data_IF_156495028680
#
_entry.id   IF_156495028680
#
_cell.length_a   1.000
_cell.length_b   1.000
_cell.length_c   1.000
_cell.angle_alpha   90.00
_cell.angle_beta   90.00
_cell.angle_gamma   90.00
#
_symmetry.space_group_name_H-M   'P 1'
#
loop_
_entity.id
_entity.type
_entity.pdbx_description
1 polymer ?
#
# COMPACT_ATOMS: atom_id res chain seq x y z
N UNK A 1 1.24 -2.95 -6.30
CA UNK A 1 1.39 -4.73 -6.37
C UNK A 1 2.91 -5.24 -5.45
N UNK A 2 2.55 -6.44 -4.89
CA UNK A 2 3.38 -6.86 -4.64
C UNK A 2 5.07 -6.75 -4.53
N UNK A 3 5.04 -7.15 -5.95
CA UNK A 3 6.42 -6.87 -6.53
C UNK A 3 7.08 -5.57 -6.48
N UNK A 4 6.07 -4.60 -6.47
CA UNK A 4 6.87 -3.57 -6.27
C UNK A 4 6.87 -2.81 -4.59
N UNK A 5 6.01 -3.54 -3.96
CA UNK A 5 6.69 -3.63 -2.60
C UNK A 5 8.32 -4.21 -2.32
N UNK A 6 8.47 -5.34 -2.89
CA UNK A 6 9.24 -6.32 -2.76
C UNK A 6 10.47 -5.11 -3.52
N UNK A 7 10.58 -4.96 -4.65
CA UNK A 7 11.26 -4.31 -5.38
C UNK A 7 12.09 -3.13 -4.75
N UNK A 8 10.69 -2.17 -3.67
CA UNK A 8 11.35 -1.16 -2.96
C UNK A 8 12.13 -1.22 -1.75
N UNK A 9 11.81 -2.19 -0.96
CA UNK A 9 12.34 -3.33 0.52
C UNK A 9 13.03 -2.01 1.23
N UNK A 10 12.32 -1.25 1.44
CA UNK A 10 12.90 0.07 2.00
C UNK A 10 13.78 -0.25 3.63
N UNK A 11 13.09 -1.45 3.76
CA UNK A 11 13.45 -1.66 5.30
C UNK A 11 14.41 -3.15 5.39
N UNK A 12 14.41 -4.24 4.32
CA UNK A 12 14.68 -5.21 4.50
C UNK A 12 14.50 -6.24 4.58
N UNK A 13 13.08 -6.19 4.59
CA UNK A 13 11.74 -6.77 5.49
C UNK A 13 11.12 -8.14 4.53
N UNK A 14 11.55 -7.39 3.31
CA UNK A 14 10.46 -8.66 2.28
C UNK A 14 11.92 -9.66 1.98
N UNK A 15 13.44 -9.09 1.73
CA UNK A 15 14.51 -9.89 1.79
C UNK A 15 14.76 -10.84 2.80
N UNK A 16 14.52 -10.62 4.28
CA UNK A 16 14.31 -11.43 5.34
C UNK A 16 13.42 -12.38 5.39
N UNK A 17 12.33 -12.07 5.09
CA UNK A 17 10.83 -12.76 4.49
C UNK A 17 11.17 -13.84 3.87
N UNK A 18 11.86 -13.73 2.66
CA UNK A 18 12.42 -14.72 1.41
C UNK A 18 13.23 -15.58 2.05
N UNK A 19 14.09 -14.97 3.04
CA UNK A 19 14.79 -15.99 3.69
C UNK A 19 14.85 -16.94 4.84
N UNK A 20 13.50 -16.93 5.18
CA UNK A 20 12.53 -17.31 6.52
C UNK A 20 12.89 -17.02 7.84
N UNK A 21 13.63 -15.82 7.90
CA UNK A 21 13.84 -15.27 8.85
C UNK A 21 12.70 -14.60 9.16
N UNK A 22 11.66 -14.20 9.00
CA UNK A 22 10.47 -13.58 9.22
C UNK A 22 9.01 -14.89 9.12
N UNK A 23 8.66 -14.85 10.27
CA UNK A 23 7.42 -15.91 9.83
C UNK A 23 6.16 -15.08 9.79
N UNK A 24 4.89 -15.59 8.73
CA UNK A 24 3.90 -14.87 8.87
C UNK A 24 4.12 -13.62 8.08
N UNK A 25 5.14 -13.19 6.85
CA UNK A 25 5.16 -12.13 6.39
C UNK A 25 4.03 -12.06 5.03
N UNK A 26 3.29 -10.92 5.51
CA UNK A 26 2.08 -10.51 4.72
C UNK A 26 2.73 -10.67 3.21
N UNK A 27 1.73 -11.14 1.93
CA UNK A 27 2.08 -10.68 0.95
C UNK A 27 3.19 -12.15 0.83
N UNK A 28 3.69 -12.73 1.72
CA UNK A 28 4.89 -14.19 1.10
C UNK A 28 4.46 -15.05 2.11
N UNK A 29 3.85 -15.11 3.42
CA UNK A 29 4.25 -16.47 3.88
C UNK A 29 2.50 -16.54 4.54
N UNK A 30 2.16 -15.08 4.74
CA UNK A 30 0.69 -14.84 5.12
C UNK A 30 -0.21 -14.03 3.98
N UNK A 31 -1.28 -14.08 4.00
CA UNK A 31 -2.08 -13.73 2.64
C UNK A 31 -2.62 -12.17 3.12
N UNK A 32 -2.50 -11.31 2.40
CA UNK A 32 -3.13 -9.46 2.42
C UNK A 32 -4.26 -9.87 1.49
N UNK A 33 -5.69 -9.69 2.78
CA UNK A 33 -6.75 -9.37 2.44
C UNK A 33 -7.48 -8.38 2.19
N UNK A 34 -7.35 -7.89 0.32
CA UNK A 34 -7.44 -6.74 -0.10
C UNK A 34 -8.72 -6.01 0.67
N UNK A 35 -9.07 -4.84 1.11
CA UNK A 35 -10.49 -4.54 1.17
C UNK A 35 -11.13 -4.04 0.28
N UNK A 36 -12.39 -5.14 0.41
CA UNK A 36 -13.43 -5.06 -0.90
C UNK A 36 -14.32 -3.82 -0.91
N UNK A 37 -14.43 -3.09 0.18
CA UNK A 37 -15.53 -1.46 0.03
C UNK A 37 -14.32 -0.55 0.76
N UNK A 38 -13.18 -0.46 0.08
CA UNK A 38 -12.46 0.83 0.85
C UNK A 38 -13.00 2.42 0.24
N UNK A 39 -13.45 3.11 0.94
CA UNK A 39 -13.61 4.71 1.01
C UNK A 39 -12.72 4.92 -0.04
N UNK A 40 -11.39 5.03 0.11
CA UNK A 40 -10.20 5.57 -0.96
C UNK A 40 -9.14 4.98 -1.38
N UNK A 41 -9.31 4.23 -2.56
CA UNK A 41 -7.96 3.53 -2.97
C UNK A 41 -6.91 4.20 -3.73
N UNK A 42 -5.76 4.31 -3.30
CA UNK A 42 -4.69 5.07 -3.73
C UNK A 42 -3.29 3.76 -4.33
N UNK A 43 -3.70 4.10 -6.03
CA UNK A 43 -2.30 3.65 -6.42
C UNK A 43 -1.00 4.23 -6.04
N UNK A 44 0.23 4.02 -5.39
CA UNK A 44 1.60 4.36 -5.26
C UNK A 44 2.04 3.66 -5.97
N UNK A 45 1.94 2.89 -7.34
CA UNK A 45 3.35 2.18 -8.08
C UNK A 45 3.30 3.13 -8.94
N UNK A 46 4.60 3.56 -9.48
CA UNK A 46 5.60 4.43 -10.52
C UNK A 46 4.08 5.86 -10.34
N UNK A 47 4.24 6.05 -8.91
CA UNK A 47 3.67 7.59 -8.79
C UNK A 47 4.33 8.44 -7.29
N UNK A 48 4.68 9.57 -7.77
CA UNK A 48 5.39 10.46 -6.50
C UNK A 48 4.09 10.66 -5.49
N UNK A 49 4.93 11.14 -4.32
CA UNK A 49 3.52 11.16 -3.41
C UNK A 49 2.75 12.19 -3.35
N UNK A 50 3.27 13.61 -3.69
CA UNK A 50 2.37 14.21 -3.95
C UNK A 50 1.04 14.61 -4.97
N UNK A 51 1.42 13.61 -5.88
CA UNK A 51 0.46 13.09 -6.46
C UNK A 51 -0.54 12.20 -5.83
N UNK A 52 -0.14 11.27 -5.50
CA UNK A 52 -1.11 10.46 -4.44
C UNK A 52 -2.10 10.95 -3.61
N UNK A 53 -1.51 12.58 -2.75
CA UNK A 53 -2.01 13.22 -1.84
C UNK A 53 -3.23 13.74 -2.86
N UNK A 54 -3.02 14.47 -3.70
CA UNK A 54 -3.72 15.32 -4.64
C UNK A 54 -5.28 14.38 -4.69
N UNK A 55 -5.14 13.35 -5.42
CA UNK A 55 -6.03 12.72 -5.08
C UNK A 55 -6.57 12.44 -4.47
N UNK A 56 -5.82 11.72 -3.19
CA UNK A 56 -6.73 11.69 -2.13
C UNK A 56 -7.40 13.19 -1.03
N UNK A 57 -7.17 13.71 -1.33
CA UNK A 57 -7.77 15.41 -1.24
C UNK A 57 -8.49 15.94 -1.83
N UNK A 58 -8.92 15.16 -3.16
CA UNK A 58 -9.67 16.23 -4.38
C UNK A 58 -11.19 14.71 -3.81
N UNK A 59 -10.84 13.41 -3.62
CA UNK A 59 -11.83 12.67 -3.65
C UNK A 59 -12.50 12.81 -2.62
N UNK A 60 -11.83 13.44 -0.99
CA UNK A 60 -12.14 13.78 0.18
C UNK A 60 -12.60 15.24 0.86
N UNK A 61 -12.38 16.07 -0.09
CA UNK A 61 -12.70 17.18 0.19
C UNK A 61 -14.08 17.47 0.19
N UNK A 62 -14.98 16.84 -1.15
CA UNK A 62 -16.56 17.18 -1.08
C UNK A 62 -17.23 16.27 -0.25
N UNK A 63 -16.58 15.36 0.62
CA UNK A 63 -17.07 14.73 1.43
C UNK A 63 -17.29 15.24 3.12
N UNK A 64 -16.49 16.02 2.97
CA UNK A 64 -16.05 16.53 4.61
C UNK A 64 -16.73 18.08 4.43
N UNK A 65 -17.05 18.93 2.93
CA UNK A 65 -17.64 19.98 2.81
C UNK A 65 -18.55 19.40 2.98
N UNK A 66 -19.76 18.76 2.83
CA UNK A 66 -21.00 18.57 3.06
C UNK A 66 -21.78 18.11 4.15
N UNK A 67 -20.61 17.86 5.32
CA UNK A 67 -20.96 18.04 6.63
C UNK A 67 -21.21 19.18 7.60
#
# INVERSE_FOLDING_TARGET
>A
PLEECERRDVKGLYAKARAGEVKDFTGISAPFEAPEKPDVRLETAGREPEATIKDLYEHLLPRVRKA
#
